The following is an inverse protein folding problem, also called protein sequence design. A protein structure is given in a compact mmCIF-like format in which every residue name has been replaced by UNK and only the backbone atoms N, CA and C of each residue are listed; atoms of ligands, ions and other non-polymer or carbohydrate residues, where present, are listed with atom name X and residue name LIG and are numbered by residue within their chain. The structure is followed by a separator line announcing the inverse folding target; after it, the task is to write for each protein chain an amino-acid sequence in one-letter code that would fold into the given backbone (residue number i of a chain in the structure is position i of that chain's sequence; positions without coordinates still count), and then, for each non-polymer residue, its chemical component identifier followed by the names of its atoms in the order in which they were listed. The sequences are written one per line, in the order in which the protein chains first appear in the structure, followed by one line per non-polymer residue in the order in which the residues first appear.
data_IF_599464031889
#
_entry.id   IF_599464031889
#
_cell.length_a   1.000
_cell.length_b   1.000
_cell.length_c   1.000
_cell.angle_alpha   90.00
_cell.angle_beta   90.00
_cell.angle_gamma   90.00
#
_symmetry.space_group_name_H-M   'P 1'
#
loop_
_entity.id
_entity.type
_entity.pdbx_description
1 polymer ?
#
# COMPACT_ATOMS: atom_id res chain seq x y z
N UNK A 1 43.09 -10.97 16.79
CA UNK A 1 41.68 -10.51 16.33
C UNK A 1 41.22 -9.57 15.10
N UNK A 2 42.48 -8.99 14.89
CA UNK A 2 42.37 -8.45 13.27
C UNK A 2 41.77 -9.48 12.28
N UNK A 3 42.55 -10.54 12.18
CA UNK A 3 42.61 -11.76 10.80
C UNK A 3 40.95 -12.03 10.96
N UNK A 4 40.23 -12.40 11.77
CA UNK A 4 38.74 -12.98 12.33
C UNK A 4 37.82 -11.76 12.01
N UNK A 5 38.05 -10.59 12.32
CA UNK A 5 37.48 -9.35 11.53
C UNK A 5 37.24 -9.28 10.10
N UNK A 6 38.56 -9.64 9.22
CA UNK A 6 38.69 -9.04 7.71
C UNK A 6 37.79 -10.56 7.86
N UNK A 7 38.30 -11.81 7.95
CA UNK A 7 37.18 -12.98 7.42
C UNK A 7 36.02 -12.70 7.28
N UNK A 8 34.79 -12.53 8.64
CA UNK A 8 33.56 -11.79 8.85
C UNK A 8 33.29 -10.89 8.00
N UNK A 9 34.15 -9.56 7.79
CA UNK A 9 33.56 -8.44 6.85
C UNK A 9 33.71 -9.09 5.16
N UNK A 10 34.28 -9.73 5.07
CA UNK A 10 34.64 -10.39 2.95
C UNK A 10 33.48 -11.54 3.70
N UNK A 11 32.98 -11.98 3.81
CA UNK A 11 32.08 -12.93 4.39
C UNK A 11 30.91 -12.18 4.34
N UNK A 12 30.26 -10.85 5.17
CA UNK A 12 29.17 -9.94 5.04
C UNK A 12 28.85 -9.55 3.43
N UNK A 13 30.32 -9.19 2.84
CA UNK A 13 30.43 -8.44 1.56
C UNK A 13 30.03 -9.30 0.74
N UNK A 14 30.33 -10.56 0.77
CA UNK A 14 30.29 -12.04 -0.61
C UNK A 14 28.52 -12.20 -0.29
N UNK A 15 28.19 -12.01 0.93
CA UNK A 15 26.93 -12.43 0.99
C UNK A 15 26.07 -11.16 0.64
N UNK A 16 26.61 -10.09 0.83
CA UNK A 16 25.74 -8.54 0.69
C UNK A 16 25.56 -8.43 -0.76
N UNK A 17 26.72 -8.91 -1.74
CA UNK A 17 26.63 -8.52 -3.34
C UNK A 17 26.08 -9.99 -3.97
N UNK A 18 25.87 -11.19 -3.62
CA UNK A 18 25.67 -12.21 -3.97
C UNK A 18 23.90 -12.52 -3.53
N UNK A 19 23.99 -12.81 -2.68
CA UNK A 19 22.16 -12.81 -1.92
C UNK A 19 21.56 -11.88 -2.24
N UNK A 20 21.67 -11.00 -1.26
CA UNK A 20 20.74 -9.69 -1.25
C UNK A 20 20.10 -9.77 -2.67
N UNK A 21 20.86 -9.34 -3.73
CA UNK A 21 20.35 -8.91 -5.30
C UNK A 21 19.00 -10.12 -5.65
N UNK A 22 19.76 -11.43 -5.15
CA UNK A 22 18.16 -12.05 -5.23
C UNK A 22 17.12 -12.63 -4.69
N UNK A 23 17.37 -12.07 -3.41
CA UNK A 23 16.25 -12.29 -2.76
C UNK A 23 15.48 -10.86 -2.65
N UNK A 24 15.85 -9.42 -2.77
CA UNK A 24 15.35 -8.82 -2.84
C UNK A 24 16.16 -7.86 -4.04
N UNK A 25 14.86 -7.72 -5.37
CA UNK A 25 15.13 -7.29 -6.43
C UNK A 25 15.71 -5.92 -6.01
N UNK A 26 16.44 -4.94 -6.71
CA UNK A 26 16.47 -3.98 -6.43
C UNK A 26 15.55 -2.55 -5.64
N UNK A 27 15.23 -2.32 -4.37
CA UNK A 27 14.48 -1.95 -4.33
C UNK A 27 14.83 -0.34 -5.35
N UNK A 28 13.29 0.17 -6.32
CA UNK A 28 13.50 0.96 -7.04
C UNK A 28 13.97 2.14 -6.41
N UNK A 29 14.86 2.81 -6.79
CA UNK A 29 15.81 4.17 -5.82
C UNK A 29 14.98 5.06 -5.60
N UNK A 30 14.88 5.05 -4.44
CA UNK A 30 13.75 6.10 -4.04
C UNK A 30 13.76 7.45 -4.57
N UNK A 31 13.19 7.34 -5.85
CA UNK A 31 12.96 8.95 -7.11
C UNK A 31 12.80 10.11 -6.60
N UNK A 32 13.69 10.80 -5.37
CA UNK A 32 13.72 11.77 -4.44
C UNK A 32 12.85 13.04 -6.17
N UNK A 33 11.89 13.42 -6.09
CA UNK A 33 11.24 14.60 -6.69
C UNK A 33 11.38 14.39 -8.00
N UNK A 34 11.32 13.02 -8.73
CA UNK A 34 10.79 13.41 -10.18
C UNK A 34 9.30 13.27 -10.29
N UNK A 35 8.75 13.98 -10.82
CA UNK A 35 7.30 14.28 -11.25
C UNK A 35 7.42 12.69 -11.98
N UNK A 36 6.48 12.41 -11.64
CA UNK A 36 5.98 10.87 -12.13
C UNK A 36 4.96 11.30 -13.53
N UNK A 37 5.86 10.73 -14.47
CA UNK A 37 5.40 11.40 -15.57
C UNK A 37 3.89 10.52 -15.89
N UNK A 38 2.74 11.42 -16.40
CA UNK A 38 1.94 11.36 -17.47
C UNK A 38 1.24 9.69 -17.69
N UNK A 39 2.32 9.40 -18.43
CA UNK A 39 2.67 7.80 -19.15
C UNK A 39 2.48 6.65 -17.86
N UNK A 40 3.70 7.06 -16.65
CA UNK A 40 4.04 6.26 -15.76
C UNK A 40 2.78 5.92 -14.83
N UNK A 41 2.11 7.49 -14.93
CA UNK A 41 0.77 7.43 -14.25
C UNK A 41 -0.37 6.86 -14.58
N UNK A 42 -0.50 6.63 -15.81
CA UNK A 42 -1.52 5.68 -17.09
C UNK A 42 -0.90 4.44 -16.65
N UNK A 43 -0.17 3.95 -16.62
CA UNK A 43 0.20 2.27 -16.57
C UNK A 43 -0.09 1.93 -15.57
N UNK A 44 -0.04 2.78 -14.06
CA UNK A 44 -0.04 2.37 -13.16
C UNK A 44 -1.64 2.22 -12.82
N UNK A 45 -2.40 3.42 -13.55
CA UNK A 45 -4.00 3.39 -13.46
C UNK A 45 -4.61 1.89 -14.20
N UNK A 46 -3.74 1.54 -15.35
CA UNK A 46 -4.02 -0.02 -15.87
C UNK A 46 -3.77 -0.98 -15.03
N UNK A 47 -2.51 -1.09 -14.58
CA UNK A 47 -2.13 -1.87 -13.22
C UNK A 47 -3.10 -2.62 -12.60
N UNK A 48 -4.01 -1.35 -11.50
CA UNK A 48 -4.63 -1.30 -10.97
C UNK A 48 -5.98 -1.47 -11.30
N UNK A 49 -6.41 -1.75 -12.96
CA UNK A 49 -7.46 -1.64 -12.93
C UNK A 49 -7.85 -3.79 -13.33
N UNK A 50 -6.51 -4.36 -13.24
CA UNK A 50 -6.00 -5.80 -13.40
C UNK A 50 -6.09 -6.22 -12.52
N UNK A 51 -6.06 -5.46 -10.81
CA UNK A 51 -5.73 -6.09 -9.85
C UNK A 51 -6.92 -7.04 -9.05
N UNK A 52 -6.44 -8.11 -8.64
CA UNK A 52 -7.07 -8.93 -8.16
C UNK A 52 -7.86 -9.03 -6.90
N UNK A 53 -7.04 -8.09 -6.14
CA UNK A 53 -7.81 -7.44 -4.58
C UNK A 53 -9.20 -6.64 -4.87
N UNK A 54 -9.33 -5.86 -6.19
CA UNK A 54 -10.27 -5.59 -6.29
C UNK A 54 -11.67 -6.29 -6.77
N UNK A 55 -11.25 -7.61 -7.14
CA UNK A 55 -11.85 -8.65 -7.51
C UNK A 55 -12.70 -8.64 -6.45
N UNK A 56 -11.84 -9.07 -5.29
CA UNK A 56 -12.22 -9.58 -3.96
C UNK A 56 -13.07 -8.74 -3.30
N UNK A 57 -13.08 -7.22 -3.56
CA UNK A 57 -13.93 -6.21 -2.83
C UNK A 57 -15.27 -5.83 -3.60
N UNK A 58 -16.09 -6.39 -4.86
CA UNK A 58 -16.59 -6.43 -5.82
C UNK A 58 -17.61 -6.89 -4.95
N UNK A 59 -17.83 -7.72 -4.50
CA UNK A 59 -19.19 -8.25 -3.57
C UNK A 59 -19.64 -7.08 -2.60
N UNK A 60 -19.00 -5.61 -1.87
CA UNK A 60 -19.22 -5.20 -0.98
C UNK A 60 -19.75 -3.63 -1.82
N UNK A 61 -19.70 -3.59 -2.88
CA UNK A 61 -19.72 -2.14 -3.30
C UNK A 61 -20.73 -2.10 -4.48
N UNK A 62 -21.19 -1.41 -4.90
CA UNK A 62 -22.08 -1.68 -6.24
C UNK A 62 -21.28 -1.40 -7.51
N UNK A 63 -21.51 -1.64 -8.83
CA UNK A 63 -20.19 -1.91 -10.00
C UNK A 63 -19.93 -0.51 -10.24
N UNK A 64 -21.06 1.02 -10.04
CA UNK A 64 -20.92 2.21 -10.30
C UNK A 64 -19.63 2.86 -9.47
N UNK A 65 -19.28 1.89 -7.91
CA UNK A 65 -19.16 2.50 -7.10
C UNK A 65 -17.68 3.17 -7.31
N UNK A 66 -17.30 4.42 -6.78
CA UNK A 66 -15.86 4.81 -6.89
C UNK A 66 -14.87 3.72 -6.75
N UNK A 67 -15.14 3.34 -5.11
CA UNK A 67 -14.37 2.42 -4.64
C UNK A 67 -13.76 0.98 -5.96
N UNK A 68 -14.64 0.80 -6.90
CA UNK A 68 -13.76 -0.17 -7.87
C UNK A 68 -13.31 0.49 -9.20
N UNK A 69 -13.61 1.81 -9.02
CA UNK A 69 -13.12 2.63 -9.79
C UNK A 69 -11.55 3.10 -10.18
N UNK A 70 -11.14 2.95 -11.08
CA UNK A 70 -9.66 3.53 -11.38
C UNK A 70 -8.87 4.26 -11.08
N UNK A 71 -9.29 4.96 -10.28
CA UNK A 71 -8.68 6.11 -8.90
C UNK A 71 -8.54 6.12 -8.07
N UNK A 72 -8.95 5.23 -7.26
CA UNK A 72 -8.99 3.76 -5.97
C UNK A 72 -7.84 3.30 -6.07
N UNK A 73 -6.75 4.25 -5.05
CA UNK A 73 -5.68 3.27 -4.33
C UNK A 73 -6.23 2.67 -3.27
N UNK A 74 -5.84 1.30 -2.77
CA UNK A 74 -5.98 0.31 -1.92
C UNK A 74 -4.46 0.50 -1.05
N UNK A 75 -4.52 0.64 0.09
CA UNK A 75 -3.81 0.46 1.26
C UNK A 75 -3.90 -0.83 1.88
N UNK A 76 -3.48 -1.98 2.01
CA UNK A 76 -3.65 -3.18 2.76
C UNK A 76 -3.01 -3.02 3.96
N UNK A 77 -3.64 -3.33 5.15
CA UNK A 77 -2.77 -3.75 6.75
C UNK A 77 -3.58 -5.17 6.60
N UNK A 78 -3.14 -5.78 7.54
CA UNK A 78 -3.37 -7.02 8.12
C UNK A 78 -4.81 -7.71 8.13
N UNK A 79 -5.33 -6.43 8.89
CA UNK A 79 -6.70 -6.63 9.25
C UNK A 79 -8.03 -5.60 8.59
N UNK A 80 -7.38 -4.34 7.78
CA UNK A 80 -8.38 -3.63 7.29
C UNK A 80 -7.62 -3.22 6.19
N UNK A 81 -8.56 -2.77 5.04
CA UNK A 81 -8.33 -2.07 3.74
C UNK A 81 -9.06 -0.71 3.55
N UNK A 82 -8.06 0.25 3.19
CA UNK A 82 -8.55 1.42 3.62
C UNK A 82 -8.09 1.66 1.70
N UNK A 83 -9.41 2.39 0.77
CA UNK A 83 -9.56 3.25 -0.19
C UNK A 83 -9.78 4.48 -0.15
N UNK A 84 -8.97 4.92 -1.20
CA UNK A 84 -8.52 6.28 -0.87
C UNK A 84 -8.16 6.82 -2.68
N UNK A 85 -8.97 8.22 -2.78
CA UNK A 85 -9.11 8.28 -4.26
C UNK A 85 -7.94 9.64 -4.12
N UNK A 86 -7.92 10.38 -3.49
CA UNK A 86 -7.14 11.03 -2.97
C UNK A 86 -6.44 11.77 -1.68
N UNK A 87 -5.58 12.10 -1.74
CA UNK A 87 -5.02 12.46 -0.27
C UNK A 87 -3.92 13.70 -0.04
N UNK A 88 -3.98 14.45 0.52
CA UNK A 88 -2.95 15.53 0.71
C UNK A 88 -2.48 15.13 2.06
N UNK A 89 -1.15 16.01 2.35
CA UNK A 89 -0.15 15.69 3.76
C UNK A 89 -0.41 17.17 4.30
N UNK A 90 -1.17 17.46 4.89
CA UNK A 90 -1.02 18.78 5.98
C UNK A 90 0.36 18.65 6.64
N UNK A 91 0.19 20.60 7.03
CA UNK A 91 1.45 20.67 8.32
C UNK A 91 0.76 20.14 9.60
N UNK A 92 1.63 19.72 10.45
CA UNK A 92 1.60 18.91 11.75
C UNK A 92 1.11 17.61 11.75
N UNK A 93 1.99 16.77 10.90
CA UNK A 93 1.80 15.48 10.78
C UNK A 93 0.44 14.83 10.39
N UNK A 94 -0.31 15.68 10.04
CA UNK A 94 -1.72 15.08 9.24
C UNK A 94 -2.04 15.03 7.94
N UNK A 95 -3.03 14.22 7.49
CA UNK A 95 -3.11 13.75 6.09
C UNK A 95 -4.47 13.54 6.14
N UNK A 96 -5.22 14.55 4.88
CA UNK A 96 -6.65 14.85 4.64
C UNK A 96 -6.75 13.65 3.27
N UNK A 97 -7.94 12.53 3.60
CA UNK A 97 -8.25 11.81 2.92
C UNK A 97 -9.58 11.97 2.14
N UNK A 98 -9.85 12.13 0.47
CA UNK A 98 -11.02 12.30 0.01
C UNK A 98 -10.97 11.80 -1.32
N UNK A 99 -12.65 11.07 -1.26
CA UNK A 99 -13.02 10.36 -0.59
C UNK A 99 -12.21 9.01 0.14
N UNK A 100 -12.77 8.82 1.11
CA UNK A 100 -12.28 7.15 1.88
C UNK A 100 -12.78 6.63 2.25
N UNK A 101 -12.72 4.85 2.33
CA UNK A 101 -13.41 3.80 2.83
C UNK A 101 -12.72 3.12 3.25
N UNK A 102 -12.94 2.71 4.28
CA UNK A 102 -12.40 1.39 5.22
C UNK A 102 -12.80 0.07 5.22
N UNK A 103 -12.55 -0.66 4.63
CA UNK A 103 -12.72 -2.11 4.74
C UNK A 103 -12.42 -3.11 6.02
N UNK A 104 -12.88 -2.89 6.77
CA UNK A 104 -12.43 -4.05 8.06
C UNK A 104 -12.93 -5.96 8.11
N UNK A 105 -11.72 -6.30 7.63
CA UNK A 105 -12.07 -8.08 7.82
C UNK A 105 -11.67 -8.83 8.59
N UNK A 106 -12.47 -8.94 9.49
CA UNK A 106 -12.21 -10.01 10.87
C UNK A 106 -10.98 -10.70 10.40
N UNK A 107 -9.87 -11.08 11.11
CA UNK A 107 -8.73 -12.84 11.35
C UNK A 107 -9.38 -13.26 11.68
N UNK A 108 -9.85 -14.41 10.56
CA UNK A 108 -10.19 -16.11 11.45
C UNK A 108 -10.06 -17.03 10.53
N UNK A 109 -10.04 -18.00 10.96
CA UNK A 109 -10.39 -19.63 9.66
C UNK A 109 -11.63 -19.67 10.00
N UNK A 110 -11.90 -18.69 8.58
CA UNK A 110 -13.18 -18.98 7.64
C UNK A 110 -12.89 -19.02 6.05
N UNK A 111 -13.22 -18.96 5.17
CA UNK A 111 -13.78 -18.82 3.85
C UNK A 111 -13.83 -17.81 3.20
N UNK A 112 -13.00 -17.27 1.99
CA UNK A 112 -13.12 -16.32 1.72
C UNK A 112 -14.54 -15.06 1.89
N UNK A 113 -15.24 -16.09 1.19
CA UNK A 113 -16.28 -15.57 0.99
C UNK A 113 -17.29 -15.02 2.75
N UNK A 114 -17.27 -16.15 3.47
CA UNK A 114 -17.08 -15.90 5.11
C UNK A 114 -17.12 -14.67 5.14
N UNK A 115 -15.63 -14.69 5.39
CA UNK A 115 -14.70 -13.45 5.84
C UNK A 115 -15.49 -11.96 4.83
N UNK A 116 -15.34 -12.23 3.83
CA UNK A 116 -16.61 -10.86 3.58
C UNK A 116 -17.94 -10.41 4.41
N UNK A 117 -18.75 -11.11 4.35
CA UNK A 117 -19.74 -11.13 4.42
C UNK A 117 -19.78 -10.77 5.91
N UNK A 118 -18.90 -10.74 6.82
CA UNK A 118 -18.58 -10.28 7.91
C UNK A 118 -17.90 -9.28 7.86
N UNK A 119 -17.17 -8.59 7.31
CA UNK A 119 -16.38 -7.27 6.66
C UNK A 119 -17.23 -6.34 7.26
N UNK A 120 -16.94 -5.18 7.65
CA UNK A 120 -17.37 -4.11 8.24
C UNK A 120 -16.71 -2.85 7.37
N UNK A 121 -18.11 -2.42 6.65
CA UNK A 121 -17.80 -1.14 5.78
C UNK A 121 -17.78 0.27 6.37
N UNK A 122 -16.74 1.17 6.51
CA UNK A 122 -16.92 2.46 7.03
C UNK A 122 -16.69 3.36 5.81
N UNK A 123 -17.56 4.28 5.66
CA UNK A 123 -17.56 4.86 4.18
C UNK A 123 -17.84 6.85 4.70
N UNK A 124 -16.63 7.47 4.20
CA UNK A 124 -16.59 8.86 4.68
C UNK A 124 -16.52 9.41 3.24
N UNK A 125 -17.05 9.83 2.38
CA UNK A 125 -17.71 10.31 1.09
C UNK A 125 -16.96 12.01 1.43
N UNK A 126 -17.22 12.47 2.60
CA UNK A 126 -16.95 13.87 2.38
C UNK A 126 -15.15 13.87 3.22
N UNK A 127 -14.46 12.90 3.27
CA UNK A 127 -13.27 12.57 3.09
C UNK A 127 -13.26 12.14 5.25
N UNK A 128 -11.96 12.39 5.20
CA UNK A 128 -11.69 12.11 6.55
C UNK A 128 -10.09 12.90 6.69
N UNK A 129 -9.72 13.11 8.18
CA UNK A 129 -8.63 13.91 8.46
C UNK A 129 -8.04 12.39 9.57
N UNK A 130 -6.98 12.01 8.90
CA UNK A 130 -5.91 11.68 10.24
C UNK A 130 -4.41 11.79 10.62
N UNK A 131 -4.53 12.15 12.26
CA UNK A 131 -3.55 12.86 12.91
C UNK A 131 -2.77 11.45 13.35
N UNK A 132 -1.47 11.79 12.89
CA UNK A 132 -0.54 10.74 13.70
C UNK A 132 0.96 11.01 14.64
N UNK A 133 0.63 10.27 15.07
CA UNK A 133 2.04 10.95 16.21
C UNK A 133 3.60 10.99 15.43
N UNK A 134 3.86 10.39 14.44
CA UNK A 134 5.01 10.71 13.74
C UNK A 134 4.67 10.75 11.96
N UNK A 135 5.15 11.81 11.58
CA UNK A 135 5.03 11.96 9.97
C UNK A 135 5.14 10.77 9.10
N UNK A 136 3.98 10.81 8.71
CA UNK A 136 3.35 8.85 7.79
C UNK A 136 3.38 9.44 6.18
N UNK A 137 4.35 8.67 5.52
CA UNK A 137 4.69 8.84 4.52
C UNK A 137 3.70 7.49 3.48
N UNK A 138 2.92 7.58 2.99
CA UNK A 138 1.87 6.90 2.27
C UNK A 138 2.45 6.06 1.01
N UNK A 139 3.53 6.98 0.80
CA UNK A 139 4.06 6.59 -0.56
C UNK A 139 5.01 4.94 -0.39
N UNK A 140 5.16 4.68 0.68
CA UNK A 140 5.47 3.42 0.85
C UNK A 140 4.60 2.32 1.24
N UNK A 141 3.66 2.48 1.12
CA UNK A 141 2.75 1.21 1.73
C UNK A 141 1.75 0.49 0.16
#
# INVERSE_FOLDING_TARGET
MAVSFAIVLVAYWGYALWVVPWIEPPAARPQGANAVSAEELQHAREAARHDPRRAMLSPLFGPDDWELGPRAKILESEQFRLLVEDWNTLDDNQVELRPCTMVFTPGGSGSPEERIRQSVVLQAPQGARLRFDRPLDLRRG
#
